data_IF_254140676796
#
_entry.id   IF_254140676796
#
_cell.length_a   1.000
_cell.length_b   1.000
_cell.length_c   1.000
_cell.angle_alpha   90.00
_cell.angle_beta   90.00
_cell.angle_gamma   90.00
#
_symmetry.space_group_name_H-M   'P 1'
#
loop_
_entity.id
_entity.type
_entity.pdbx_description
1 polymer ?
#
# COMPACT_ATOMS: atom_id res chain seq x y z
N UNK A 1 15.82 -23.96 14.69
CA UNK A 1 15.64 -22.97 14.29
C UNK A 1 14.33 -22.92 13.31
N UNK A 2 13.35 -22.02 13.58
CA UNK A 2 11.81 -21.88 12.73
C UNK A 2 12.06 -21.07 11.68
N UNK A 3 12.03 -22.23 10.72
CA UNK A 3 12.10 -21.51 8.95
C UNK A 3 10.92 -20.57 9.43
N UNK A 4 11.14 -19.60 9.08
CA UNK A 4 10.57 -18.01 8.96
C UNK A 4 9.92 -18.30 7.22
N UNK A 5 8.54 -18.87 6.60
CA UNK A 5 8.38 -19.44 5.30
C UNK A 5 7.09 -18.03 5.08
N UNK A 6 8.49 -16.66 4.66
CA UNK A 6 7.69 -15.88 4.15
C UNK A 6 6.46 -16.38 2.73
N UNK A 7 5.28 -16.52 2.82
CA UNK A 7 4.38 -17.12 2.13
C UNK A 7 4.58 -15.77 1.03
N UNK A 8 5.08 -15.94 0.02
CA UNK A 8 5.45 -15.10 -1.01
C UNK A 8 4.17 -15.27 -2.44
N UNK A 9 3.35 -14.19 -2.40
CA UNK A 9 2.01 -14.10 -3.19
C UNK A 9 2.83 -13.70 -4.44
N UNK A 10 3.24 -14.93 -5.44
CA UNK A 10 3.07 -13.83 -6.79
C UNK A 10 2.13 -13.24 -7.77
N UNK A 11 1.60 -12.33 -7.35
CA UNK A 11 0.60 -11.06 -7.60
C UNK A 11 0.92 -10.94 -9.40
N UNK A 12 0.35 -12.27 -10.10
CA UNK A 12 0.22 -12.00 -11.07
C UNK A 12 -1.44 -11.23 -11.02
N UNK A 13 -1.13 -9.63 -12.02
CA UNK A 13 -2.81 -8.71 -12.68
C UNK A 13 -3.74 -9.51 -11.38
N UNK A 14 -3.90 -8.70 -10.24
CA UNK A 14 -4.88 -9.12 -9.44
C UNK A 14 -5.88 -8.21 -9.20
N UNK A 15 -7.52 -8.16 -9.33
CA UNK A 15 -8.04 -7.46 -9.37
C UNK A 15 -9.07 -7.60 -8.16
N UNK A 16 -9.00 -6.40 -7.48
CA UNK A 16 -10.15 -6.57 -6.14
C UNK A 16 -11.32 -5.95 -6.53
N UNK A 17 -12.65 -6.59 -5.93
CA UNK A 17 -13.82 -6.09 -6.38
C UNK A 17 -14.27 -5.72 -4.85
N UNK A 18 -15.32 -4.69 -4.28
CA UNK A 18 -15.69 -4.50 -3.60
C UNK A 18 -17.01 -5.55 -3.11
N UNK A 19 -17.15 -5.84 -1.64
CA UNK A 19 -18.65 -6.61 -1.65
C UNK A 19 -19.57 -6.01 -1.30
N UNK A 20 -20.91 -6.41 -1.85
CA UNK A 20 -22.33 -5.85 -1.64
C UNK A 20 -22.76 -5.05 -0.18
N UNK A 21 -22.27 -5.45 0.40
CA UNK A 21 -23.02 -4.92 2.25
C UNK A 21 -21.97 -4.69 2.63
N UNK A 22 -21.51 -3.29 3.06
CA UNK A 22 -20.50 -2.59 4.50
C UNK A 22 -19.15 -3.00 4.06
N UNK A 23 -19.03 -2.99 3.05
CA UNK A 23 -17.67 -2.46 2.02
C UNK A 23 -17.43 -1.32 1.35
N UNK A 24 -16.28 -0.85 1.68
CA UNK A 24 -15.80 0.36 0.68
C UNK A 24 -16.28 0.91 -0.81
N UNK A 25 -17.52 2.09 -0.24
CA UNK A 25 -18.00 2.41 -1.78
C UNK A 25 -17.62 4.17 -2.26
N UNK A 26 -17.13 4.03 -3.06
CA UNK A 26 -17.04 5.65 -3.53
C UNK A 26 -18.11 6.23 -3.67
N UNK A 27 -18.16 7.62 -2.90
CA UNK A 27 -19.41 7.92 -3.69
C UNK A 27 -19.29 8.92 -4.83
N UNK A 28 -20.27 9.12 -5.57
CA UNK A 28 -20.34 9.87 -6.71
C UNK A 28 -20.07 11.44 -6.61
N UNK A 29 -19.38 12.22 -7.28
CA UNK A 29 -18.59 13.28 -6.88
C UNK A 29 -17.66 13.28 -5.66
N UNK A 30 -17.21 12.22 -5.28
CA UNK A 30 -16.32 11.69 -4.74
C UNK A 30 -14.78 12.04 -5.03
N UNK A 31 -13.92 12.87 -3.89
CA UNK A 31 -12.49 12.60 -4.57
C UNK A 31 -11.76 11.98 -3.16
N UNK A 32 -10.95 11.04 -3.29
CA UNK A 32 -9.79 10.25 -2.71
C UNK A 32 -8.85 9.79 -3.23
N UNK A 33 -7.51 9.90 -2.42
CA UNK A 33 -6.27 9.63 -2.22
C UNK A 33 -6.11 8.01 -2.46
N UNK A 34 -5.21 7.46 -3.28
CA UNK A 34 -4.84 6.50 -3.64
C UNK A 34 -3.49 6.54 -3.57
N UNK A 35 -2.80 5.70 -2.93
CA UNK A 35 -1.00 5.64 -2.48
C UNK A 35 -0.61 4.27 -2.81
N UNK A 36 0.61 3.54 -2.78
CA UNK A 36 1.48 2.88 -2.42
C UNK A 36 2.91 2.87 -2.67
N UNK A 37 3.65 1.50 -2.05
CA UNK A 37 5.00 1.27 -3.00
C UNK A 37 5.33 0.67 -3.64
N UNK A 38 6.32 0.60 -4.34
CA UNK A 38 6.58 0.22 -5.35
C UNK A 38 8.21 -0.24 -5.65
N UNK A 39 8.43 -0.96 -5.84
CA UNK A 39 9.86 -1.78 -5.88
C UNK A 39 10.20 -2.80 -7.20
N UNK A 40 10.89 -2.70 -7.73
CA UNK A 40 11.43 -3.48 -8.77
C UNK A 40 12.57 -3.56 -8.92
N UNK A 41 13.09 -4.97 -9.73
CA UNK A 41 14.27 -5.83 -9.51
C UNK A 41 15.54 -5.58 -10.61
N UNK A 42 15.59 -4.39 -10.54
CA UNK A 42 16.97 -3.95 -11.23
C UNK A 42 18.51 -4.06 -11.08
N UNK A 43 19.35 -4.73 -11.87
CA UNK A 43 20.52 -4.27 -11.63
C UNK A 43 21.18 -3.38 -11.54
N UNK A 44 20.49 -2.46 -11.91
CA UNK A 44 21.11 -0.47 -11.99
C UNK A 44 19.91 -0.10 -11.61
N UNK A 45 20.02 0.61 -10.95
CA UNK A 45 18.74 1.25 -10.17
C UNK A 45 18.26 2.33 -11.37
N UNK A 46 16.94 2.59 -11.98
CA UNK A 46 16.88 3.54 -12.36
C UNK A 46 16.20 4.75 -11.72
N UNK A 47 16.26 6.30 -12.33
CA UNK A 47 15.78 7.06 -11.63
C UNK A 47 13.92 7.01 -11.10
N UNK A 48 13.46 6.36 -12.00
CA UNK A 48 12.04 6.19 -11.64
C UNK A 48 11.64 4.64 -12.31
N UNK A 49 10.82 4.16 -11.71
CA UNK A 49 9.86 2.98 -12.29
C UNK A 49 8.72 2.89 -13.01
N UNK A 50 8.68 2.22 -13.77
CA UNK A 50 7.83 2.49 -14.91
C UNK A 50 5.98 1.43 -14.26
N UNK A 51 6.20 0.62 -13.39
CA UNK A 51 5.09 0.02 -12.76
C UNK A 51 4.22 1.37 -12.22
N UNK A 52 3.07 0.81 -12.16
CA UNK A 52 1.71 1.87 -12.43
C UNK A 52 0.49 0.98 -11.39
N UNK A 53 -0.07 2.04 -10.75
CA UNK A 53 -1.53 1.56 -10.42
C UNK A 53 -2.35 2.07 -11.13
N UNK A 54 -3.63 1.26 -12.20
CA UNK A 54 -4.70 1.54 -12.75
C UNK A 54 -5.90 1.26 -11.76
N UNK A 55 -6.64 2.60 -11.99
CA UNK A 55 -7.75 2.17 -11.01
C UNK A 55 -9.28 2.68 -12.54
N UNK A 56 -9.90 1.63 -12.14
CA UNK A 56 -11.37 1.73 -12.98
C UNK A 56 -12.44 1.28 -12.12
N UNK A 57 -13.52 2.46 -12.48
CA UNK A 57 -14.80 2.26 -11.77
C UNK A 57 -16.00 1.74 -12.83
N UNK A 58 -16.44 0.32 -12.17
CA UNK A 58 -16.86 -0.86 -12.87
C UNK A 58 -18.41 -0.43 -12.65
N UNK A 59 -19.73 -0.55 -14.05
CA UNK A 59 -20.91 -0.72 -13.37
C UNK A 59 -21.24 -2.23 -13.71
N UNK A 60 -22.29 -2.22 -13.31
CA UNK A 60 -22.70 -3.72 -12.97
C UNK A 60 -22.91 -4.64 -11.67
N UNK A 61 -23.29 -5.78 -11.32
CA UNK A 61 -23.64 -6.45 -10.17
C UNK A 61 -22.69 -7.25 -10.47
N UNK A 62 -21.67 -7.69 -9.26
CA UNK A 62 -20.72 -8.66 -8.89
C UNK A 62 -21.72 -9.85 -9.19
N UNK A 63 -21.97 -11.26 -9.91
CA UNK A 63 -22.88 -12.30 -9.94
C UNK A 63 -22.07 -13.37 -8.50
N UNK A 64 -22.31 -13.48 -7.74
CA UNK A 64 -22.23 -14.90 -6.88
C UNK A 64 -22.57 -16.34 -7.28
N UNK A 65 -23.50 -16.06 -8.84
CA UNK A 65 -24.01 -17.03 -9.37
C UNK A 65 -24.14 -16.85 -10.88
N UNK A 66 -23.51 -17.64 -11.67
CA UNK A 66 -23.13 -18.08 -13.07
C UNK A 66 -24.00 -18.08 -13.71
N UNK A 67 -25.39 -16.90 -14.05
CA UNK A 67 -25.93 -17.30 -14.97
C UNK A 67 -27.23 -16.24 -15.51
N UNK A 68 -27.61 -14.87 -15.01
CA UNK A 68 -27.79 -13.94 -15.09
C UNK A 68 -27.49 -12.11 -14.73
N UNK A 69 -26.41 -11.91 -14.84
CA UNK A 69 -26.02 -10.55 -14.47
C UNK A 69 -25.72 -9.47 -16.26
N UNK A 70 -25.91 -8.17 -16.10
CA UNK A 70 -25.39 -7.99 -17.13
C UNK A 70 -23.92 -7.54 -16.79
N UNK A 71 -23.19 -7.38 -18.09
CA UNK A 71 -22.15 -7.52 -17.85
C UNK A 71 -21.00 -6.61 -17.03
N UNK A 72 -20.03 -6.52 -16.76
CA UNK A 72 -19.19 -5.59 -15.56
C UNK A 72 -18.15 -5.05 -16.65
N UNK A 73 -18.95 -3.58 -17.29
CA UNK A 73 -18.36 -2.94 -17.71
C UNK A 73 -17.83 -0.86 -17.52
N UNK A 74 -16.50 -0.75 -17.75
CA UNK A 74 -16.34 0.53 -17.66
C UNK A 74 -17.09 1.69 -17.34
N UNK A 75 -17.11 2.26 -16.58
CA UNK A 75 -17.92 3.70 -16.28
C UNK A 75 -16.99 4.96 -16.34
N UNK A 76 -15.77 4.91 -16.46
CA UNK A 76 -14.58 5.67 -16.45
C UNK A 76 -13.81 5.41 -17.11
N UNK A 77 -12.97 6.77 -17.64
CA UNK A 77 -11.56 6.47 -18.19
C UNK A 77 -10.82 5.67 -17.31
N UNK A 78 -9.79 4.80 -17.13
CA UNK A 78 -9.07 4.74 -16.10
C UNK A 78 -8.04 5.22 -15.97
N UNK A 79 -7.96 5.54 -14.56
CA UNK A 79 -7.04 6.53 -13.71
C UNK A 79 -5.41 5.89 -13.92
N UNK A 80 -4.61 5.81 -14.44
CA UNK A 80 -3.02 5.78 -14.57
C UNK A 80 -2.44 6.56 -13.06
N UNK A 81 -1.94 6.24 -12.14
CA UNK A 81 -1.01 6.54 -11.05
C UNK A 81 0.70 5.92 -11.26
N UNK A 82 1.14 6.69 -11.33
CA UNK A 82 2.79 6.38 -11.99
C UNK A 82 3.79 6.80 -10.63
N UNK A 83 4.84 6.03 -10.41
CA UNK A 83 5.80 6.22 -9.17
C UNK A 83 5.86 7.70 -9.45
N UNK A 84 6.88 8.40 -8.15
CA UNK A 84 6.95 9.50 -8.62
C UNK A 84 7.68 9.87 -6.92
N UNK A 85 8.78 11.01 -6.99
CA UNK A 85 9.70 11.10 -5.77
C UNK A 85 10.92 9.83 -5.91
N UNK A 86 11.96 10.11 -4.81
CA UNK A 86 13.12 9.35 -4.85
C UNK A 86 12.72 7.98 -4.61
N UNK A 87 13.86 6.96 -4.95
CA UNK A 87 13.38 6.18 -4.67
C UNK A 87 14.19 5.74 -3.06
N UNK A 88 13.78 5.15 -1.98
CA UNK A 88 14.58 5.25 -1.11
C UNK A 88 14.23 3.49 -0.91
N UNK A 89 15.33 2.94 -0.39
CA UNK A 89 15.91 1.65 0.11
C UNK A 89 14.82 0.59 -1.20
N UNK A 90 15.11 0.91 -2.39
CA UNK A 90 14.60 0.60 -3.42
C UNK A 90 13.34 0.14 -3.58
N UNK A 91 12.45 1.28 -2.38
CA UNK A 91 11.16 1.32 -2.63
C UNK A 91 10.43 2.58 -3.67
N UNK A 92 9.77 3.04 -4.43
CA UNK A 92 9.06 4.10 -4.96
C UNK A 92 7.98 4.40 -4.82
N UNK A 93 7.08 6.00 -4.30
CA UNK A 93 6.40 5.94 -3.86
C UNK A 93 5.19 6.35 -4.81
N UNK A 94 4.22 5.74 -5.63
CA UNK A 94 2.76 6.03 -6.13
C UNK A 94 1.68 7.03 -5.16
N UNK A 95 1.53 7.89 -5.75
CA UNK A 95 0.14 8.55 -5.06
C UNK A 95 -0.54 9.66 -6.45
N UNK A 96 -1.58 9.51 -6.23
CA UNK A 96 -2.48 10.13 -6.87
C UNK A 96 -4.01 10.53 -6.68
N UNK A 97 -4.63 11.23 -7.06
CA UNK A 97 -6.19 11.50 -6.60
C UNK A 97 -7.05 10.63 -7.64
N UNK A 98 -8.38 10.43 -7.03
CA UNK A 98 -8.93 9.77 -7.93
C UNK A 98 -10.19 10.65 -8.04
N UNK A 99 -11.34 11.37 -8.91
CA UNK A 99 -12.33 11.72 -8.82
C UNK A 99 -13.57 11.03 -9.44
N UNK A 100 -14.24 10.37 -8.51
CA UNK A 100 -15.49 9.59 -9.13
C UNK A 100 -16.55 10.53 -9.70
N UNK A 101 -16.96 10.11 -11.18
CA UNK A 101 -17.65 10.82 -11.89
C UNK A 101 -19.45 11.42 -11.26
N UNK A 102 -20.03 12.40 -11.01
CA UNK A 102 -21.12 12.43 -10.83
C UNK A 102 -22.26 11.55 -11.67
N UNK A 103 -21.98 11.25 -13.00
CA UNK A 103 -22.99 10.59 -13.55
C UNK A 103 -22.98 9.24 -12.82
N UNK A 104 -22.41 8.51 -12.59
CA UNK A 104 -22.76 7.07 -11.42
C UNK A 104 -23.54 7.54 -10.79
N UNK A 105 -24.22 6.18 -11.30
CA UNK A 105 -26.01 6.52 -10.54
C UNK A 105 -26.30 5.73 -9.31
N UNK A 106 -25.18 4.29 -8.88
CA UNK A 106 -25.47 3.65 -7.82
C UNK A 106 -23.62 3.28 -7.59
N UNK A 107 -23.34 2.65 -6.45
CA UNK A 107 -22.45 1.96 -5.94
C UNK A 107 -21.56 1.41 -7.12
N UNK A 108 -20.66 1.90 -7.70
CA UNK A 108 -19.59 1.05 -8.30
C UNK A 108 -18.82 0.39 -7.94
N UNK A 109 -18.30 -0.58 -8.73
CA UNK A 109 -17.45 -1.82 -8.20
C UNK A 109 -16.03 -0.94 -8.08
N UNK A 110 -15.19 -0.55 -7.76
CA UNK A 110 -13.68 -0.27 -7.71
C UNK A 110 -12.93 -1.51 -8.55
N UNK A 111 -12.11 -1.41 -9.78
CA UNK A 111 -11.10 -2.22 -10.04
C UNK A 111 -9.61 -1.65 -9.68
N UNK A 112 -8.65 -1.93 -9.26
CA UNK A 112 -7.32 -1.80 -8.50
C UNK A 112 -6.28 -3.06 -9.05
N UNK A 113 -5.95 -2.41 -10.36
CA UNK A 113 -5.04 -3.09 -10.62
C UNK A 113 -3.30 -2.73 -10.56
N UNK A 114 -2.44 -3.77 -9.97
CA UNK A 114 -1.23 -3.61 -9.84
C UNK A 114 -0.37 -3.91 -11.20
N UNK A 115 -0.02 -3.20 -11.70
CA UNK A 115 0.90 -3.34 -13.14
C UNK A 115 2.14 -3.35 -13.06
N UNK A 116 2.74 -4.27 -13.38
CA UNK A 116 4.30 -4.42 -13.36
C UNK A 116 4.39 -3.93 -14.64
N UNK A 117 5.32 -2.34 -14.69
CA UNK A 117 6.31 -2.19 -15.47
C UNK A 117 7.26 -2.55 -16.38
N UNK A 118 7.72 -2.67 -15.30
CA UNK A 118 9.31 -3.24 -15.39
C UNK A 118 9.88 -4.38 -16.51
N UNK A 119 10.81 -3.69 -17.82
CA UNK A 119 10.50 -4.80 -18.90
C UNK A 119 11.77 -6.05 -18.46
N UNK A 120 11.45 -6.81 -19.22
CA UNK A 120 12.61 -8.09 -19.63
C UNK A 120 12.46 -9.05 -18.50
N UNK A 121 10.99 -9.39 -17.84
CA UNK A 121 10.85 -10.21 -16.73
C UNK A 121 11.20 -10.30 -15.61
N UNK A 122 11.35 -8.68 -15.21
CA UNK A 122 11.76 -8.32 -13.91
C UNK A 122 10.60 -8.69 -13.02
N UNK A 123 11.21 -8.76 -11.09
CA UNK A 123 9.48 -8.79 -10.40
C UNK A 123 9.67 -7.52 -10.31
N UNK A 124 8.43 -7.21 -9.82
CA UNK A 124 7.84 -5.90 -9.36
C UNK A 124 6.90 -6.32 -7.65
N UNK A 125 6.82 -5.82 -6.91
CA UNK A 125 6.62 -5.95 -5.79
C UNK A 125 5.57 -4.66 -5.36
N UNK A 126 4.97 -4.55 -5.04
CA UNK A 126 4.02 -3.26 -4.26
C UNK A 126 3.52 -3.72 -2.76
N UNK A 127 3.68 -2.86 -2.20
CA UNK A 127 3.33 -2.65 -0.64
C UNK A 127 2.45 -1.50 -0.13
N UNK A 128 1.72 -1.07 0.97
CA UNK A 128 1.62 -0.45 2.05
C UNK A 128 0.29 -0.03 1.07
N UNK A 129 -0.54 -0.40 0.20
CA UNK A 129 -1.88 -0.04 -0.88
C UNK A 129 -2.65 0.82 0.04
N UNK A 130 -2.91 1.93 -0.40
CA UNK A 130 -4.16 2.73 0.39
C UNK A 130 -5.18 3.69 -0.89
N UNK A 131 -6.60 3.67 -0.26
CA UNK A 131 -7.39 4.23 -0.92
C UNK A 131 -8.80 4.95 0.22
N UNK A 132 -8.70 6.17 0.47
CA UNK A 132 -9.11 6.97 1.57
C UNK A 132 -9.65 8.18 1.19
N UNK A 133 -10.31 8.65 1.45
CA UNK A 133 -11.40 10.18 1.09
C UNK A 133 -10.36 10.89 1.00
N UNK A 134 -10.48 12.02 0.36
CA UNK A 134 -9.33 13.35 -0.21
C UNK A 134 -9.38 14.16 1.25
N UNK A 135 -10.30 14.61 2.11
CA UNK A 135 -10.42 15.15 3.29
C UNK A 135 -10.30 14.10 4.35
N UNK A 136 -9.96 12.68 4.43
CA UNK A 136 -9.42 12.08 4.78
C UNK A 136 -8.14 12.29 5.48
N UNK A 137 -7.79 11.82 6.63
CA UNK A 137 -6.60 11.19 7.48
C UNK A 137 -6.41 10.03 7.45
N UNK A 138 -5.59 9.32 7.21
CA UNK A 138 -5.60 7.45 7.64
C UNK A 138 -4.00 7.47 7.64
N UNK A 139 -4.04 6.87 9.42
CA UNK A 139 -2.40 6.22 9.78
C UNK A 139 -3.13 4.46 10.14
N UNK A 140 -1.61 4.49 10.29
CA UNK A 140 -1.83 2.94 10.24
C UNK A 140 -0.83 2.26 11.05
N UNK A 141 -1.46 1.35 12.45
CA UNK A 141 -0.47 0.88 13.10
C UNK A 141 -0.23 -0.21 12.76
N UNK A 142 1.41 -1.16 12.62
CA UNK A 142 1.86 -1.86 12.44
C UNK A 142 2.42 -3.08 13.79
N UNK A 143 1.52 -3.85 14.41
CA UNK A 143 1.99 -4.60 15.55
C UNK A 143 2.39 -6.37 15.14
N UNK A 144 3.54 -6.18 16.32
CA UNK A 144 4.28 -7.98 16.28
C UNK A 144 2.99 -8.67 16.59
N UNK A 145 2.58 -9.98 15.99
CA UNK A 145 1.74 -10.74 15.95
C UNK A 145 1.48 -11.53 17.83
N UNK A 146 3.00 -11.61 18.26
CA UNK A 146 2.74 -12.85 19.50
C UNK A 146 3.33 -11.64 20.27
N UNK A 147 3.98 -10.99 20.37
CA UNK A 147 4.19 -9.99 21.60
C UNK A 147 2.78 -8.74 21.70
N UNK A 148 2.03 -8.21 20.55
CA UNK A 148 1.26 -7.36 20.12
C UNK A 148 2.19 -5.63 20.28
N UNK A 149 3.57 -5.55 20.58
CA UNK A 149 3.87 -4.54 20.22
C UNK A 149 4.03 -3.82 19.04
N UNK A 150 3.80 -2.43 19.00
CA UNK A 150 3.76 -1.41 18.21
C UNK A 150 4.83 -1.70 17.24
N UNK A 151 5.32 -2.17 16.32
CA UNK A 151 6.52 -1.73 15.35
C UNK A 151 6.59 -1.01 14.57
N UNK A 152 5.30 -0.70 13.75
CA UNK A 152 5.62 0.45 12.92
C UNK A 152 4.01 1.75 12.95
N UNK A 153 4.42 2.64 12.51
CA UNK A 153 3.60 3.55 12.70
C UNK A 153 3.78 4.32 11.31
N UNK A 154 2.66 4.37 10.58
CA UNK A 154 2.73 4.33 8.65
C UNK A 154 1.72 6.44 8.74
N UNK A 155 2.45 7.22 9.12
CA UNK A 155 2.02 8.33 9.04
C UNK A 155 0.74 8.68 7.23
N UNK A 156 0.21 9.95 7.25
CA UNK A 156 -0.60 10.41 6.28
C UNK A 156 0.16 10.39 4.38
N UNK A 157 0.92 10.51 4.94
CA UNK A 157 2.27 10.33 3.44
C UNK A 157 2.78 9.30 3.21
N UNK A 158 2.24 8.27 4.26
CA UNK A 158 2.52 6.73 3.92
C UNK A 158 4.44 6.29 4.19
N UNK A 159 4.65 7.39 5.06
CA UNK A 159 5.91 7.17 5.65
C UNK A 159 6.17 6.62 6.90
N UNK A 160 7.30 5.43 7.29
CA UNK A 160 7.50 5.02 8.75
C UNK A 160 7.93 5.59 9.71
N UNK A 161 7.68 5.43 10.88
CA UNK A 161 8.14 5.70 12.05
C UNK A 161 8.45 3.89 12.15
N UNK A 162 9.76 3.61 12.85
CA UNK A 162 9.84 2.44 13.10
C UNK A 162 10.04 2.01 14.64
N UNK A 163 9.93 1.51 15.98
CA UNK A 163 9.86 1.09 16.61
C UNK A 163 10.36 -0.33 17.55
N UNK A 164 11.41 -0.01 17.91
CA UNK A 164 12.59 -1.49 18.49
C UNK A 164 12.57 -1.24 19.89
N UNK A 165 12.19 -2.54 20.47
CA UNK A 165 12.52 -3.13 21.84
C UNK A 165 13.60 -4.19 22.09
N UNK A 166 13.88 -4.15 23.19
CA UNK A 166 15.12 -5.40 23.72
C UNK A 166 14.03 -6.56 24.22
N UNK A 167 14.98 -7.69 24.49
CA UNK A 167 14.50 -8.48 25.01
C UNK A 167 13.17 -8.63 26.38
N UNK A 168 13.74 -7.66 26.75
CA UNK A 168 12.80 -7.07 27.97
C UNK A 168 11.59 -6.20 28.19
N UNK A 169 11.20 -5.76 27.04
CA UNK A 169 10.30 -5.04 26.08
C UNK A 169 10.39 -3.48 26.47
N UNK A 170 11.75 -3.26 26.97
CA UNK A 170 12.15 -1.49 26.78
C UNK A 170 11.78 -1.15 25.31
N UNK A 171 11.72 0.05 24.66
CA UNK A 171 11.54 0.93 23.58
C UNK A 171 13.31 1.14 23.89
N UNK A 172 13.88 0.65 22.77
CA UNK A 172 15.50 1.33 22.53
C UNK A 172 16.07 1.82 21.44
N UNK A 173 14.79 1.85 20.62
CA UNK A 173 15.07 3.08 19.28
C UNK A 173 13.57 2.91 18.34
N UNK A 174 13.71 4.49 18.19
CA UNK A 174 13.46 4.58 16.92
C UNK A 174 13.54 5.45 15.92
N UNK A 175 13.21 4.94 14.67
CA UNK A 175 13.80 5.32 13.37
C UNK A 175 12.29 6.17 12.66
N UNK A 176 12.62 7.14 12.09
CA UNK A 176 11.76 7.60 10.98
C UNK A 176 12.06 7.46 9.31
N UNK A 177 11.21 6.99 8.72
CA UNK A 177 11.70 7.06 7.32
C UNK A 177 11.54 8.55 6.71
N UNK A 178 12.34 8.89 5.99
CA UNK A 178 12.19 10.32 5.10
C UNK A 178 12.51 10.19 3.64
N UNK A 179 12.27 10.86 3.08
CA UNK A 179 13.25 11.20 1.69
C UNK A 179 14.35 10.90 1.02
N UNK A 180 15.00 11.04 2.45
CA UNK A 180 16.82 10.76 2.52
C UNK A 180 16.95 9.55 2.84
N UNK A 181 15.95 8.76 3.13
CA UNK A 181 16.07 7.21 3.91
C UNK A 181 15.37 7.26 5.12
N UNK A 182 15.72 6.32 5.86
CA UNK A 182 15.98 5.86 7.29
C UNK A 182 16.71 6.74 8.55
N UNK A 183 16.39 7.57 9.38
CA UNK A 183 16.89 8.55 10.16
C UNK A 183 16.19 7.84 11.98
N UNK A 184 17.55 7.55 12.55
CA UNK A 184 17.39 7.48 14.36
C UNK A 184 16.87 8.74 14.52
N UNK A 185 15.65 9.19 14.91
CA UNK A 185 15.20 9.81 16.16
C UNK A 185 15.73 9.64 17.48
N UNK A 186 15.57 8.49 18.10
CA UNK A 186 16.05 8.23 19.38
C UNK A 186 16.48 6.78 19.39
N UNK A 187 17.88 7.08 20.09
CA UNK A 187 18.50 5.77 20.58
C UNK A 187 18.96 5.66 22.03
N UNK A 188 18.33 4.71 22.80
CA UNK A 188 18.69 4.44 24.00
C UNK A 188 19.59 3.29 24.64
N UNK A 189 20.68 3.46 24.97
CA UNK A 189 22.00 2.37 25.27
C UNK A 189 21.70 2.21 26.90
N UNK A 190 21.54 1.03 27.40
CA UNK A 190 21.42 0.66 28.75
C UNK A 190 22.61 -0.52 28.71
N UNK A 191 23.75 0.21 29.87
CA UNK A 191 25.31 -0.73 30.03
C UNK A 191 24.62 -1.64 31.48
N UNK A 192 24.51 -3.11 31.36
CA UNK A 192 24.48 -3.44 32.06
C UNK A 192 25.89 -3.61 32.63
N UNK A 193 26.01 -3.16 33.75
CA UNK A 193 27.25 -3.29 35.04
C UNK A 193 27.12 -5.07 35.07
N UNK A 194 28.38 -5.78 34.68
CA UNK A 194 29.13 -6.74 34.98
C UNK A 194 29.19 -6.95 36.93
N UNK A 195 28.52 -7.64 37.34
CA UNK A 195 28.72 -8.07 38.63
C UNK A 195 29.81 -8.61 39.00
N UNK A 196 30.90 -7.71 39.65
CA UNK A 196 32.38 -8.25 40.11
C UNK A 196 31.47 -9.36 41.37
#
# INVERSE_FOLDING_TARGET
MKKISLIFFLLVSFSFYAQYTGSFCPLPGGKYVVSAWVKETYTQQPLTYTSFIKIELLGGELQEDLGSGAPIVPQNTPVKLSPSGEIIDGWQRIVGVVEIPNSLQQASLISIELNCGASGGLDCFFDDIRFFPYNGNLKSFVYDEATQKLMAELDENNYATFYEYDLEGGLVRVKKETEKGVFTIQETRSNNRKRG
#
